data_IF_720717099870
#
_entry.id   IF_720717099870
#
_cell.length_a   1.000
_cell.length_b   1.000
_cell.length_c   1.000
_cell.angle_alpha   90.00
_cell.angle_beta   90.00
_cell.angle_gamma   90.00
#
_symmetry.space_group_name_H-M   'P 1'
#
loop_
_entity.id
_entity.type
_entity.pdbx_description
1 polymer ?
#
# COMPACT_ATOMS: atom_id res chain seq x y z
N UNK A 1 7.21 21.24 34.87
CA UNK A 1 6.99 21.65 33.37
C UNK A 1 6.58 22.31 32.81
N UNK A 2 6.91 23.53 32.29
CA UNK A 2 6.41 24.46 31.52
C UNK A 2 5.92 23.98 30.06
N UNK A 3 4.55 24.51 29.99
CA UNK A 3 3.24 23.95 28.95
C UNK A 3 4.49 24.30 27.50
N UNK A 4 5.61 24.65 27.54
CA UNK A 4 6.42 25.22 26.11
C UNK A 4 6.91 23.71 25.74
N UNK A 5 7.63 23.27 26.95
CA UNK A 5 8.14 21.96 26.66
C UNK A 5 7.25 20.77 26.37
N UNK A 6 6.44 20.99 26.86
CA UNK A 6 5.54 19.62 26.47
C UNK A 6 5.06 19.74 25.05
N UNK A 7 4.48 20.87 24.57
CA UNK A 7 4.65 21.32 23.16
C UNK A 7 5.31 21.21 22.00
N UNK A 8 6.86 21.37 22.35
CA UNK A 8 8.13 21.01 22.01
C UNK A 8 8.25 19.73 21.63
N UNK A 9 8.22 18.55 22.82
CA UNK A 9 8.02 17.06 22.44
C UNK A 9 6.89 16.31 22.14
N UNK A 10 5.93 16.60 22.08
CA UNK A 10 4.78 16.80 21.01
C UNK A 10 4.92 17.18 19.68
N UNK A 11 5.45 18.29 19.04
CA UNK A 11 5.65 18.18 17.92
C UNK A 11 6.60 17.68 17.57
N UNK A 12 7.92 17.28 18.06
CA UNK A 12 8.93 16.65 17.75
C UNK A 12 8.56 14.79 17.61
N UNK A 13 7.63 14.19 18.21
CA UNK A 13 6.82 13.11 18.24
C UNK A 13 5.95 13.12 17.05
N UNK A 14 5.42 14.51 16.87
CA UNK A 14 4.41 14.35 15.20
C UNK A 14 5.19 14.26 14.50
N UNK A 15 6.42 15.19 13.88
CA UNK A 15 7.63 14.90 12.67
C UNK A 15 8.22 13.55 12.76
N UNK A 16 8.12 12.89 13.22
CA UNK A 16 8.53 11.49 13.54
C UNK A 16 7.55 10.49 13.33
N UNK A 17 6.32 10.51 13.54
CA UNK A 17 5.43 9.66 13.17
C UNK A 17 4.87 10.03 11.36
N UNK A 18 4.83 11.33 11.51
CA UNK A 18 4.86 12.02 9.81
C UNK A 18 5.90 11.41 8.85
N UNK A 19 7.02 11.29 9.54
CA UNK A 19 8.10 10.59 8.31
C UNK A 19 7.92 9.48 8.33
N UNK A 20 7.49 8.21 9.57
CA UNK A 20 7.24 6.93 9.19
C UNK A 20 6.39 7.00 8.03
N UNK A 21 4.92 7.60 8.37
CA UNK A 21 4.28 7.30 7.74
C UNK A 21 3.94 7.83 6.48
N UNK A 22 4.93 8.29 6.16
CA UNK A 22 5.18 8.63 4.35
C UNK A 22 6.23 7.68 4.20
N UNK A 23 6.98 7.24 4.70
CA UNK A 23 7.97 6.04 4.42
C UNK A 23 6.96 4.64 4.15
N UNK A 24 6.06 4.35 5.20
CA UNK A 24 5.42 3.61 4.69
C UNK A 24 4.20 4.08 3.23
N UNK A 25 3.56 4.52 3.20
CA UNK A 25 3.05 5.19 2.11
C UNK A 25 4.00 4.83 0.56
N UNK A 26 5.10 5.36 0.76
CA UNK A 26 5.97 4.42 -0.36
C UNK A 26 6.32 3.27 -0.62
N UNK A 27 6.60 2.77 0.70
CA UNK A 27 6.41 1.18 0.56
C UNK A 27 5.07 0.78 0.37
N UNK A 28 4.01 0.99 0.59
CA UNK A 28 3.12 0.51 -0.07
C UNK A 28 2.35 0.66 -1.10
N UNK A 29 3.06 1.97 -1.90
CA UNK A 29 2.86 2.00 -3.59
C UNK A 29 3.75 1.40 -4.19
N UNK A 30 4.75 1.14 -3.77
CA UNK A 30 5.83 0.04 -4.43
C UNK A 30 5.26 -1.31 -4.56
N UNK A 31 5.09 -1.93 -3.39
CA UNK A 31 4.22 -2.85 -3.53
C UNK A 31 3.34 -2.86 -4.28
N UNK A 32 2.30 -2.21 -4.22
CA UNK A 32 1.31 -2.04 -5.14
C UNK A 32 1.23 -2.27 -6.64
N UNK A 33 2.44 -1.30 -7.18
CA UNK A 33 2.84 -1.42 -8.65
C UNK A 33 3.02 -3.13 -8.71
N UNK A 34 4.19 -3.55 -7.81
CA UNK A 34 4.84 -4.86 -7.97
C UNK A 34 4.12 -6.06 -7.88
N UNK A 35 2.74 -5.81 -7.14
CA UNK A 35 1.61 -7.01 -7.26
C UNK A 35 0.86 -6.76 -8.42
N UNK A 36 0.80 -5.18 -9.02
CA UNK A 36 0.10 -5.16 -10.40
C UNK A 36 0.55 -5.84 -11.68
N UNK A 37 2.37 -5.50 -11.41
CA UNK A 37 2.66 -6.23 -12.68
C UNK A 37 3.48 -7.76 -12.78
N UNK A 38 2.90 -8.17 -11.14
CA UNK A 38 2.67 -9.64 -11.31
C UNK A 38 1.37 -10.32 -11.78
N UNK A 39 0.45 -9.60 -11.46
CA UNK A 39 -0.94 -9.99 -11.66
C UNK A 39 -1.24 -9.63 -13.63
N UNK A 40 0.02 -8.92 -13.78
CA UNK A 40 -0.11 -8.76 -15.45
C UNK A 40 0.43 -10.07 -16.13
N UNK A 41 1.46 -10.20 -15.56
CA UNK A 41 2.66 -11.31 -15.85
C UNK A 41 1.37 -12.43 -16.11
N UNK A 42 0.74 -12.73 -14.91
CA UNK A 42 0.08 -14.20 -14.90
C UNK A 42 -1.00 -13.81 -16.45
N UNK A 43 -1.66 -13.12 -16.20
CA UNK A 43 -2.41 -12.82 -17.85
C UNK A 43 -1.64 -12.56 -18.82
N UNK A 44 -0.53 -12.78 -18.81
CA UNK A 44 0.22 -12.80 -20.54
C UNK A 44 0.52 -14.13 -20.55
N UNK A 45 0.45 -15.06 -19.52
CA UNK A 45 1.14 -16.06 -19.42
C UNK A 45 -0.59 -17.12 -19.66
N UNK A 46 -1.72 -16.60 -19.92
CA UNK A 46 -2.88 -16.79 -20.43
C UNK A 46 -3.84 -16.81 -19.28
N UNK A 47 -3.59 -16.85 -17.89
CA UNK A 47 -4.53 -17.05 -16.75
C UNK A 47 -5.34 -15.88 -16.89
N UNK A 48 -6.43 -16.22 -16.48
CA UNK A 48 -7.79 -15.24 -16.57
C UNK A 48 -7.78 -14.18 -15.39
N UNK A 49 -8.44 -12.76 -15.34
CA UNK A 49 -8.53 -12.55 -13.74
C UNK A 49 -9.59 -13.08 -12.90
N UNK A 50 -10.64 -14.27 -13.46
CA UNK A 50 -11.38 -14.87 -12.56
C UNK A 50 -10.52 -15.93 -11.98
N UNK A 51 -8.81 -16.07 -12.30
CA UNK A 51 -8.41 -17.44 -12.02
C UNK A 51 -7.95 -16.96 -10.64
N UNK A 52 -7.25 -15.62 -11.19
CA UNK A 52 -6.16 -14.88 -10.19
C UNK A 52 -7.10 -14.42 -9.37
N UNK A 53 -8.25 -14.05 -9.20
CA UNK A 53 -9.20 -13.98 -8.49
C UNK A 53 -8.88 -14.99 -7.56
N UNK A 54 -9.96 -16.35 -8.05
CA UNK A 54 -9.82 -17.76 -7.16
C UNK A 54 -8.78 -18.11 -6.28
N UNK A 55 -7.73 -17.54 -6.79
CA UNK A 55 -6.66 -18.41 -6.59
C UNK A 55 -5.96 -17.66 -5.37
N UNK A 56 -6.05 -16.04 -5.45
CA UNK A 56 -5.59 -15.02 -4.47
C UNK A 56 -7.03 -14.88 -3.16
N UNK A 57 -7.85 -15.80 -3.18
CA UNK A 57 -9.18 -15.77 -2.23
C UNK A 57 -9.94 -14.05 -2.36
N UNK A 58 -10.14 -13.61 -3.50
CA UNK A 58 -10.15 -12.70 -3.61
C UNK A 58 -12.14 -12.48 -4.92
N UNK A 59 -12.52 -11.13 -4.58
CA UNK A 59 -13.18 -11.23 -5.53
C UNK A 59 -12.73 -10.48 -6.83
N UNK A 60 -13.54 -10.80 -7.84
CA UNK A 60 -12.91 -10.31 -9.30
C UNK A 60 -13.23 -8.31 -9.22
N UNK A 61 -13.77 -7.95 -8.52
CA UNK A 61 -13.72 -6.83 -7.84
C UNK A 61 -12.80 -6.48 -7.32
N UNK A 62 -12.01 -6.73 -6.93
CA UNK A 62 -10.57 -6.95 -6.02
C UNK A 62 -9.58 -6.73 -6.79
N UNK A 63 -9.59 -7.64 -7.79
CA UNK A 63 -8.57 -7.87 -9.31
C UNK A 63 -8.57 -6.50 -10.20
N UNK A 64 -10.08 -6.43 -10.09
CA UNK A 64 -9.92 -4.94 -11.45
C UNK A 64 -9.04 -3.44 -10.77
N UNK A 65 -9.93 -3.77 -9.25
CA UNK A 65 -9.47 -2.20 -8.76
C UNK A 65 -7.40 -1.97 -8.31
N UNK A 66 -6.78 -3.71 -7.93
CA UNK A 66 -5.31 -3.67 -8.06
C UNK A 66 -4.79 -3.45 -9.30
N UNK A 67 -5.56 -3.84 -10.30
CA UNK A 67 -5.43 -3.86 -11.76
C UNK A 67 -5.00 -1.95 -12.04
N UNK A 68 -6.29 -1.42 -11.71
CA UNK A 68 -6.56 -0.11 -12.05
C UNK A 68 -5.77 0.99 -11.04
N UNK A 69 -4.90 0.43 -10.57
CA UNK A 69 -3.71 1.63 -9.77
C UNK A 69 -2.74 1.76 -10.99
#
# INVERSE_FOLDING_TARGET
>A
MTTSAKHDETLARIKEVRAQAIEHTRQARRLALERRDLMQSLLDDGWSQSDIARELDVSRQAIHKMMAV
#
